data_IF_660757484482
#
_entry.id   IF_660757484482
#
_cell.length_a   1.000
_cell.length_b   1.000
_cell.length_c   1.000
_cell.angle_alpha   90.00
_cell.angle_beta   90.00
_cell.angle_gamma   90.00
#
_symmetry.space_group_name_H-M   'P 1'
#
loop_
_entity.id
_entity.type
_entity.pdbx_description
1 polymer ?
#
# COMPACT_ATOMS: atom_id res chain seq x y z
N UNK A 1 4.16 -10.25 -2.40
CA UNK A 1 3.80 -9.33 -1.65
C UNK A 1 4.36 -9.80 -0.08
N UNK A 2 4.79 -9.31 0.29
CA UNK A 2 4.85 -8.59 1.88
C UNK A 2 3.77 -9.18 2.63
N UNK A 3 3.56 -9.82 3.83
CA UNK A 3 2.27 -9.83 4.77
C UNK A 3 2.34 -9.43 5.98
N UNK A 4 1.51 -8.50 6.38
CA UNK A 4 1.38 -7.90 7.75
C UNK A 4 0.69 -8.16 8.33
N UNK A 5 -0.60 -9.04 8.06
CA UNK A 5 -1.70 -9.68 8.89
C UNK A 5 -1.44 -9.97 10.37
N UNK A 6 -0.03 -10.36 10.52
CA UNK A 6 -0.11 -10.79 11.99
C UNK A 6 0.88 -9.56 12.63
N UNK A 7 1.41 -8.61 11.72
CA UNK A 7 2.56 -7.39 12.83
C UNK A 7 2.11 -7.00 13.43
N UNK A 8 0.58 -6.61 13.64
CA UNK A 8 -0.17 -5.63 15.04
C UNK A 8 0.08 -6.90 16.12
N UNK A 9 -0.52 -8.01 16.01
CA UNK A 9 -0.32 -8.43 17.08
C UNK A 9 1.26 -9.08 17.89
N UNK A 10 2.12 -8.88 16.85
CA UNK A 10 3.19 -9.45 17.26
C UNK A 10 3.93 -8.16 18.36
N UNK A 11 3.67 -6.81 17.26
CA UNK A 11 4.04 -5.60 17.99
C UNK A 11 3.86 -5.41 19.62
N UNK A 12 2.37 -6.06 19.43
CA UNK A 12 1.45 -5.62 20.77
C UNK A 12 2.51 -6.03 21.89
N UNK A 13 2.81 -5.33 23.13
CA UNK A 13 3.12 -5.51 24.26
C UNK A 13 4.21 -5.95 24.03
N UNK A 14 5.65 -5.73 23.18
CA UNK A 14 6.79 -6.01 22.74
C UNK A 14 7.52 -4.34 22.90
N UNK A 15 8.54 -4.41 23.07
CA UNK A 15 9.39 -3.30 22.68
C UNK A 15 10.28 -3.21 21.15
N UNK A 16 9.31 -4.45 20.22
CA UNK A 16 9.77 -3.88 18.85
C UNK A 16 9.27 -2.96 18.09
N UNK A 17 10.20 -2.49 16.68
CA UNK A 17 9.31 -1.03 16.08
C UNK A 17 9.57 -2.14 14.80
N UNK A 18 8.95 -1.82 13.61
CA UNK A 18 8.78 -2.11 12.57
C UNK A 18 8.34 -1.06 11.37
N UNK A 19 9.06 -1.12 10.30
CA UNK A 19 9.24 0.03 9.11
C UNK A 19 8.11 -0.81 7.97
N UNK A 20 6.95 -0.30 7.53
CA UNK A 20 6.17 -0.76 6.52
C UNK A 20 5.11 0.63 6.31
N UNK A 21 5.34 0.34 5.01
CA UNK A 21 4.38 0.90 3.82
C UNK A 21 3.23 2.03 4.79
N UNK A 22 2.79 3.03 4.17
CA UNK A 22 1.77 3.80 5.20
C UNK A 22 0.46 3.35 4.48
N UNK A 23 0.14 2.48 3.38
CA UNK A 23 -0.94 2.15 3.64
C UNK A 23 -1.10 0.48 4.41
N UNK A 24 -0.19 0.13 4.50
CA UNK A 24 0.04 -1.05 6.13
C UNK A 24 0.24 0.17 7.01
N UNK A 25 1.00 0.51 7.32
CA UNK A 25 0.53 1.21 8.59
C UNK A 25 -0.65 2.40 9.26
N UNK A 26 -1.54 2.78 8.19
CA UNK A 26 -3.22 2.81 8.13
C UNK A 26 -4.06 2.02 8.70
N UNK A 27 -3.53 0.48 7.88
CA UNK A 27 -4.74 -0.48 8.19
C UNK A 27 -4.17 -0.80 9.78
N UNK A 28 -3.03 -1.28 10.19
CA UNK A 28 -2.75 -1.80 11.97
C UNK A 28 -3.25 -0.68 12.61
N UNK A 29 -2.83 0.67 12.33
CA UNK A 29 -3.30 1.70 13.59
C UNK A 29 -4.55 1.93 13.99
N UNK A 30 -5.39 1.34 12.97
CA UNK A 30 -6.83 1.66 12.70
C UNK A 30 -7.34 0.21 12.77
N UNK A 31 -6.86 -0.92 13.02
CA UNK A 31 -7.14 -1.95 14.13
C UNK A 31 -6.72 -2.03 15.78
N UNK A 32 -6.15 -0.97 15.92
CA UNK A 32 -5.77 -0.80 17.19
C UNK A 32 -4.31 -1.24 17.87
N UNK A 33 -3.96 -0.93 19.36
CA UNK A 33 -2.87 -1.70 19.86
C UNK A 33 -1.15 -1.28 19.38
N UNK A 34 -1.44 -0.38 18.00
CA UNK A 34 -0.02 0.05 17.64
C UNK A 34 -0.35 1.39 16.95
N UNK A 35 0.48 2.37 17.21
CA UNK A 35 1.10 3.76 16.85
C UNK A 35 1.94 3.19 15.61
N UNK A 36 1.34 4.94 14.02
CA UNK A 36 2.62 4.75 13.39
C UNK A 36 3.14 6.25 13.64
N UNK A 37 4.58 6.52 13.34
CA UNK A 37 5.00 7.78 13.31
C UNK A 37 6.16 8.09 12.43
N UNK A 38 6.56 9.13 12.04
CA UNK A 38 7.51 9.13 10.58
C UNK A 38 8.61 8.47 10.73
N UNK A 39 9.11 7.93 9.72
CA UNK A 39 10.54 7.37 9.76
C UNK A 39 11.65 8.40 10.06
N UNK A 40 12.51 8.22 11.22
CA UNK A 40 13.72 8.78 11.61
C UNK A 40 14.98 8.85 10.44
N UNK A 41 14.54 8.63 9.64
CA UNK A 41 15.53 8.77 8.29
C UNK A 41 14.74 8.86 6.94
N UNK A 42 15.88 10.02 6.22
CA UNK A 42 14.84 10.27 4.99
C UNK A 42 14.94 9.10 4.19
N UNK A 43 13.52 8.11 3.14
CA UNK A 43 13.59 7.10 2.70
C UNK A 43 12.84 7.41 1.20
N UNK A 44 13.12 6.86 0.29
CA UNK A 44 12.95 6.89 -1.10
C UNK A 44 11.13 6.78 -1.12
N UNK A 45 10.59 7.53 -1.74
CA UNK A 45 9.26 6.35 -2.36
C UNK A 45 9.53 5.59 -3.15
N UNK A 46 8.29 5.08 -3.26
CA UNK A 46 8.52 3.93 -4.32
C UNK A 46 7.39 3.94 -4.81
N UNK A 47 6.88 3.94 -6.60
CA UNK A 47 5.93 4.03 -7.46
C UNK A 47 5.20 2.62 -7.51
N UNK A 48 4.23 2.78 -7.28
CA UNK A 48 2.99 1.44 -7.41
C UNK A 48 2.54 1.52 -9.02
N UNK A 49 3.10 0.23 -9.94
CA UNK A 49 2.89 0.03 -11.23
C UNK A 49 1.68 -0.73 -11.59
N UNK A 50 1.13 -0.67 -12.02
CA UNK A 50 0.29 -2.16 -12.75
C UNK A 50 0.75 -2.24 -14.19
N UNK A 51 0.99 -3.81 -13.96
CA UNK A 51 1.46 -4.02 -15.20
C UNK A 51 0.31 -5.26 -15.67
N UNK A 52 -0.16 -5.65 -16.69
CA UNK A 52 -1.12 -6.50 -17.65
C UNK A 52 -0.25 -7.16 -19.04
N UNK A 53 -0.90 -7.94 -19.60
CA UNK A 53 -0.29 -8.31 -20.88
C UNK A 53 -1.03 -7.47 -22.24
N UNK A 54 0.33 -7.30 -22.90
CA UNK A 54 -0.22 -6.28 -24.22
C UNK A 54 -1.60 -6.68 -24.81
N UNK A 55 -1.83 -7.87 -24.90
CA UNK A 55 -2.93 -8.68 -25.35
C UNK A 55 -4.17 -8.17 -24.54
N UNK A 56 -4.52 -7.85 -23.81
CA UNK A 56 -5.05 -7.72 -23.00
C UNK A 56 -5.71 -5.98 -22.86
N UNK A 57 -4.62 -5.35 -23.54
CA UNK A 57 -4.53 -3.68 -23.57
C UNK A 57 -6.15 -3.17 -23.85
N UNK A 58 -6.44 -3.80 -25.16
CA UNK A 58 -8.02 -3.48 -25.82
C UNK A 58 -9.00 -3.89 -25.57
N UNK A 59 -8.84 -4.86 -24.12
CA UNK A 59 -10.25 -5.57 -23.66
C UNK A 59 -10.76 -4.58 -22.84
N UNK A 60 -12.56 -4.25 -23.26
CA UNK A 60 -13.11 -2.97 -22.92
C UNK A 60 -13.60 -3.06 -21.23
N UNK A 61 -13.42 -4.81 -20.34
CA UNK A 61 -13.28 -5.05 -19.08
C UNK A 61 -12.25 -4.64 -18.41
N UNK A 62 -10.67 -5.43 -18.67
CA UNK A 62 -9.69 -4.97 -18.35
C UNK A 62 -9.21 -3.31 -18.01
N UNK A 63 -9.99 -2.32 -19.84
CA UNK A 63 -9.42 -1.10 -19.75
C UNK A 63 -10.45 -0.11 -18.57
N UNK A 64 -12.14 -0.77 -18.14
CA UNK A 64 -12.59 -0.64 -17.45
C UNK A 64 -12.15 -0.55 -15.82
N UNK A 65 -11.29 -1.97 -15.33
CA UNK A 65 -10.84 -2.30 -14.34
C UNK A 65 -10.01 -1.50 -14.11
N UNK A 66 -9.06 -1.15 -14.98
CA UNK A 66 -7.80 -0.29 -14.71
C UNK A 66 -8.12 1.36 -14.46
N UNK A 67 -9.40 1.60 -15.17
CA UNK A 67 -10.10 3.15 -14.94
C UNK A 67 -10.21 2.85 -13.48
N UNK A 68 -10.96 1.81 -13.22
CA UNK A 68 -11.43 2.02 -11.59
C UNK A 68 -10.09 2.36 -10.47
N UNK A 69 -9.42 1.47 -10.98
CA UNK A 69 -7.89 1.43 -9.87
C UNK A 69 -7.53 2.79 -10.24
N UNK A 70 -7.20 3.07 -11.31
CA UNK A 70 -6.63 4.50 -11.29
C UNK A 70 -7.72 5.86 -10.61
N UNK A 71 -8.82 5.65 -10.35
CA UNK A 71 -9.48 6.40 -9.95
C UNK A 71 -9.37 6.56 -7.87
N UNK A 72 -9.24 5.26 -8.28
CA UNK A 72 -9.18 5.09 -6.50
C UNK A 72 -7.87 5.11 -6.22
N UNK A 73 -6.72 5.30 -6.37
CA UNK A 73 -5.48 4.83 -6.27
C UNK A 73 -4.54 5.05 -7.26
N UNK A 74 -5.28 6.09 -8.18
CA UNK A 74 -4.03 7.36 -8.98
C UNK A 74 -3.15 8.23 -8.11
N UNK A 75 -2.39 8.66 -8.53
CA UNK A 75 -1.53 10.00 -8.16
C UNK A 75 -2.22 10.92 -8.98
N UNK A 76 -2.66 12.37 -8.60
CA UNK A 76 -3.79 13.27 -8.79
C UNK A 76 -2.93 14.10 -9.83
N UNK A 77 -1.53 13.98 -9.56
CA UNK A 77 -0.22 14.32 -10.39
C UNK A 77 0.08 13.92 -11.86
N UNK A 78 -0.43 12.13 -11.74
CA UNK A 78 0.26 11.45 -12.80
C UNK A 78 -0.96 11.29 -14.13
N UNK A 79 -1.77 12.69 -14.47
CA UNK A 79 -2.54 12.58 -15.87
C UNK A 79 -2.32 14.12 -16.45
#
# INVERSE_FOLDING_TARGET
MPQFNGLATLLTGTDIIATVPDYAAQVLTAAGGVRSEDLPIETRTFELHMAWRGAQDNDPGERWLRSRIQMFFGDPDSL
#
